data_IF_906606656689
#
_entry.id   IF_906606656689
#
_cell.length_a   1.000
_cell.length_b   1.000
_cell.length_c   1.000
_cell.angle_alpha   90.00
_cell.angle_beta   90.00
_cell.angle_gamma   90.00
#
_symmetry.space_group_name_H-M   'P 1'
#
loop_
_entity.id
_entity.type
_entity.pdbx_description
1 polymer ?
#
# COMPACT_ATOMS: atom_id res chain seq x y z
N UNK A 1 2.53 -4.76 -10.80
CA UNK A 1 2.56 -2.92 -10.43
C UNK A 1 1.44 -1.86 -10.40
N UNK A 2 -0.01 -1.87 -10.36
CA UNK A 2 -1.08 -1.14 -10.39
C UNK A 2 -1.23 -0.82 -8.48
N UNK A 3 -1.33 -1.54 -7.86
CA UNK A 3 -1.74 -1.86 -6.19
C UNK A 3 -0.64 -0.47 -5.85
N UNK A 4 0.42 -0.34 -5.73
CA UNK A 4 1.20 1.12 -6.01
C UNK A 4 0.90 2.23 -6.00
N UNK A 5 0.28 2.48 -6.81
CA UNK A 5 0.30 3.61 -7.44
C UNK A 5 -1.49 3.77 -6.90
N UNK A 6 -2.53 3.08 -6.71
CA UNK A 6 -3.52 3.65 -5.66
C UNK A 6 -3.56 3.40 -4.21
N UNK A 7 -2.71 3.37 -3.43
CA UNK A 7 -2.56 3.07 -2.33
C UNK A 7 -1.68 4.31 -2.39
N UNK A 8 -0.51 5.28 -2.69
CA UNK A 8 -0.01 6.36 -2.86
C UNK A 8 -0.83 7.75 -2.63
N UNK A 9 -1.84 7.06 -3.99
CA UNK A 9 -3.25 8.24 -4.51
C UNK A 9 -4.19 8.28 -3.82
N UNK A 10 -4.53 7.25 -2.67
CA UNK A 10 -5.26 7.23 -1.69
C UNK A 10 -5.18 7.92 -0.13
N UNK A 11 -3.76 7.56 -0.35
CA UNK A 11 -2.73 8.57 0.98
C UNK A 11 -2.68 9.78 0.63
N UNK A 12 -2.57 10.65 -0.14
CA UNK A 12 -2.54 11.83 -0.61
C UNK A 12 -4.16 12.35 -0.73
N UNK A 13 -5.43 11.59 -1.07
CA UNK A 13 -6.51 12.02 -1.10
C UNK A 13 -6.98 12.18 0.72
N UNK A 14 -6.64 11.08 1.61
CA UNK A 14 -7.32 11.39 2.67
C UNK A 14 -6.68 11.79 3.62
N UNK A 15 -5.11 12.93 3.18
CA UNK A 15 -4.40 13.69 3.68
C UNK A 15 -4.82 15.35 3.07
N UNK A 16 -5.29 15.18 1.73
CA UNK A 16 -6.23 16.41 1.91
C UNK A 16 -7.45 16.63 2.32
N UNK A 17 -8.10 15.68 2.11
CA UNK A 17 -9.68 15.42 3.02
C UNK A 17 -9.54 15.88 4.37
N UNK A 18 -8.66 15.31 5.37
CA UNK A 18 -8.25 16.00 6.38
C UNK A 18 -8.06 17.15 7.07
N UNK A 19 -7.12 17.73 5.61
CA UNK A 19 -6.79 18.81 6.03
C UNK A 19 -7.75 20.29 5.56
N UNK A 20 -8.53 19.93 4.60
CA UNK A 20 -9.82 20.44 4.58
C UNK A 20 -11.02 20.14 5.99
N UNK A 21 -11.28 18.81 6.44
CA UNK A 21 -12.17 19.23 7.75
C UNK A 21 -11.76 19.73 8.65
N UNK A 22 -10.16 20.32 9.00
CA UNK A 22 -9.83 20.56 10.03
C UNK A 22 -8.89 21.67 9.69
N UNK A 23 -9.44 22.24 9.15
CA UNK A 23 -8.46 23.71 8.71
C UNK A 23 -8.12 24.43 9.37
N UNK A 24 -8.97 25.09 10.51
CA UNK A 24 -8.29 26.20 11.24
C UNK A 24 -7.29 25.23 12.23
N UNK A 25 -7.61 24.46 12.75
CA UNK A 25 -6.17 23.60 13.41
C UNK A 25 -5.17 23.19 12.41
N UNK A 26 -5.44 22.65 11.26
CA UNK A 26 -4.36 22.85 10.60
C UNK A 26 -3.55 24.02 10.32
N UNK A 27 -3.69 25.45 9.57
CA UNK A 27 -3.50 26.57 9.96
C UNK A 27 -2.55 26.71 11.14
N UNK A 28 -3.79 26.98 12.04
CA UNK A 28 -2.65 27.15 13.82
C UNK A 28 -1.60 26.98 13.64
N UNK A 29 -1.83 25.29 13.24
CA UNK A 29 -0.63 24.08 13.66
C UNK A 29 0.66 24.43 12.85
N UNK A 30 0.38 24.95 11.22
CA UNK A 30 1.14 25.46 10.96
C UNK A 30 2.13 26.77 10.73
N UNK A 31 1.28 28.04 11.64
CA UNK A 31 2.07 29.25 11.90
C UNK A 31 2.70 28.90 13.21
N UNK A 32 2.65 27.56 13.55
CA UNK A 32 3.70 27.97 14.93
C UNK A 32 5.16 27.93 14.54
N UNK A 33 5.99 28.53 15.77
CA UNK A 33 7.07 28.78 15.51
C UNK A 33 8.30 27.49 15.73
N UNK A 34 9.12 27.08 14.45
CA UNK A 34 9.74 25.98 14.12
C UNK A 34 10.82 25.51 15.00
N UNK A 35 11.10 24.32 15.29
CA UNK A 35 12.15 23.96 16.37
C UNK A 35 13.06 23.95 15.96
N UNK A 36 13.65 24.28 14.34
CA UNK A 36 14.53 23.98 13.66
C UNK A 36 14.96 25.48 13.24
N UNK A 37 16.18 25.68 14.44
CA UNK A 37 16.21 27.31 14.65
C UNK A 37 18.21 26.81 15.07
N UNK A 38 18.91 27.72 15.01
CA UNK A 38 19.89 27.63 15.92
C UNK A 38 20.30 28.64 16.70
N UNK A 39 19.42 29.58 16.60
CA UNK A 39 18.84 30.48 18.26
C UNK A 39 18.27 29.76 19.19
N UNK A 40 19.06 30.11 20.44
CA UNK A 40 18.56 29.97 21.89
C UNK A 40 17.19 30.15 21.87
N UNK A 41 17.00 31.64 21.95
CA UNK A 41 16.18 32.05 22.01
C UNK A 41 14.92 32.03 21.94
N UNK A 42 14.54 31.46 20.19
CA UNK A 42 13.81 31.47 18.82
C UNK A 42 13.30 29.63 19.57
N UNK A 43 14.13 29.00 19.88
CA UNK A 43 14.52 27.28 20.08
C UNK A 43 13.54 27.11 21.61
N UNK A 44 13.42 28.20 22.28
CA UNK A 44 13.02 28.18 23.97
C UNK A 44 11.34 28.36 23.56
N UNK A 45 11.25 29.82 22.74
CA UNK A 45 10.19 30.41 22.58
C UNK A 45 9.14 28.91 21.68
N UNK A 46 9.33 28.62 20.73
CA UNK A 46 9.07 27.38 19.64
C UNK A 46 8.66 26.29 20.64
N UNK A 47 9.67 25.92 21.55
CA UNK A 47 9.57 24.76 22.39
C UNK A 47 8.37 25.08 23.42
N UNK A 48 8.52 26.51 24.26
CA UNK A 48 6.98 26.78 25.03
C UNK A 48 5.95 26.75 24.32
N UNK A 49 5.68 27.25 23.17
CA UNK A 49 4.43 27.47 22.76
C UNK A 49 3.87 26.45 22.11
N UNK A 50 5.11 25.45 21.72
CA UNK A 50 4.92 23.73 21.71
C UNK A 50 3.74 23.15 22.83
N UNK A 51 5.12 23.29 23.58
CA UNK A 51 4.14 22.80 24.73
C UNK A 51 3.05 23.21 25.57
N UNK A 52 3.00 24.43 25.32
CA UNK A 52 1.10 25.04 25.83
C UNK A 52 -0.14 24.35 24.67
N UNK A 53 0.68 24.01 23.48
CA UNK A 53 0.03 23.88 22.10
C UNK A 53 -0.25 21.86 22.33
N UNK A 54 0.35 21.54 23.23
CA UNK A 54 0.41 20.04 23.09
C UNK A 54 -0.55 19.10 22.53
N UNK A 55 -1.73 19.49 23.71
CA UNK A 55 -3.39 19.12 23.49
C UNK A 55 -3.58 19.27 22.13
N UNK A 56 -3.60 20.51 21.93
CA UNK A 56 -3.99 20.93 20.01
C UNK A 56 -3.55 20.18 19.31
N UNK A 57 -1.81 19.93 19.42
CA UNK A 57 -1.26 19.52 18.32
C UNK A 57 -1.11 17.98 18.53
N UNK A 58 -1.43 16.99 19.50
CA UNK A 58 -1.48 15.95 19.58
C UNK A 58 -2.96 15.64 19.24
N UNK A 59 -3.84 16.44 19.23
CA UNK A 59 -5.65 15.96 19.35
C UNK A 59 -5.21 16.10 17.59
N UNK A 60 -4.87 16.73 16.44
CA UNK A 60 -4.77 17.26 15.19
C UNK A 60 -4.21 16.08 14.94
N UNK A 61 -3.17 15.43 15.19
CA UNK A 61 -2.39 14.17 14.24
C UNK A 61 -2.94 12.90 15.05
N UNK A 62 -3.45 13.06 16.21
CA UNK A 62 -3.77 11.72 17.07
C UNK A 62 -5.19 11.14 16.48
N UNK A 63 -6.20 12.33 16.72
CA UNK A 63 -7.39 11.88 15.92
C UNK A 63 -7.41 11.09 15.00
N UNK A 64 -6.29 10.72 13.95
CA UNK A 64 -6.26 10.20 12.76
C UNK A 64 -5.51 9.03 12.87
N UNK A 65 -5.07 8.30 14.03
CA UNK A 65 -4.27 6.92 13.87
C UNK A 65 -5.09 6.23 13.61
N UNK A 66 -6.39 6.23 13.02
CA UNK A 66 -7.09 5.49 12.01
C UNK A 66 -6.19 5.28 10.34
N UNK A 67 -5.50 6.07 10.23
CA UNK A 67 -4.46 5.99 8.91
C UNK A 67 -3.53 4.68 8.39
N UNK A 68 -2.70 5.53 10.30
CA UNK A 68 -1.52 4.83 10.41
C UNK A 68 -2.68 3.19 10.51
N UNK A 69 -2.92 3.36 11.30
CA UNK A 69 -3.67 1.31 11.77
C UNK A 69 -3.84 0.88 10.39
N UNK A 70 -4.41 1.64 9.81
CA UNK A 70 -4.80 1.09 8.53
C UNK A 70 -3.56 0.47 7.12
N UNK A 71 -2.60 1.85 7.65
CA UNK A 71 -1.33 1.60 6.88
C UNK A 71 -0.57 0.47 7.35
N UNK A 72 -0.49 0.18 8.25
CA UNK A 72 -0.47 -0.90 9.16
C UNK A 72 -0.40 -2.60 8.44
N UNK A 73 -1.96 -2.33 9.10
CA UNK A 73 -2.92 -3.22 9.00
C UNK A 73 -2.77 -3.96 6.97
N UNK A 74 -2.90 -2.91 6.12
CA UNK A 74 -2.55 -2.95 4.97
C UNK A 74 -1.73 -3.38 4.06
N UNK A 75 -0.32 -2.95 5.27
CA UNK A 75 1.01 -3.57 4.75
C UNK A 75 1.37 -5.05 5.37
N UNK A 76 0.90 -5.43 6.59
CA UNK A 76 0.64 -6.85 6.91
C UNK A 76 0.37 -7.61 5.78
N UNK A 77 -1.00 -7.03 5.19
CA UNK A 77 -1.80 -7.97 4.35
C UNK A 77 -1.32 -8.44 3.03
N UNK A 78 -0.50 -7.18 2.78
CA UNK A 78 0.05 -7.27 1.60
C UNK A 78 1.26 -8.62 1.79
N UNK A 79 1.80 -8.43 2.74
CA UNK A 79 3.07 -9.50 3.04
C UNK A 79 2.31 -10.69 3.25
N UNK A 80 1.22 -10.99 3.96
CA UNK A 80 0.98 -12.56 3.81
C UNK A 80 0.27 -13.23 2.55
N UNK A 81 -0.46 -12.01 1.72
CA UNK A 81 -0.65 -12.44 0.46
C UNK A 81 0.65 -12.94 -0.49
N UNK A 82 1.67 -11.70 -0.50
CA UNK A 82 2.39 -12.49 -0.79
C UNK A 82 3.15 -13.72 -0.35
N UNK A 83 3.60 -13.97 0.73
CA UNK A 83 3.76 -15.16 1.82
C UNK A 83 2.75 -15.96 1.06
N UNK A 84 1.53 -16.25 1.09
CA UNK A 84 0.66 -17.43 0.65
C UNK A 84 0.63 -17.85 -0.93
N UNK A 85 1.10 -16.81 -1.89
CA UNK A 85 1.16 -16.64 -3.15
C UNK A 85 2.71 -17.76 -3.79
N UNK A 86 3.81 -17.15 -2.60
CA UNK A 86 5.04 -17.93 -3.15
C UNK A 86 4.74 -19.39 -2.55
N UNK A 87 4.58 -19.40 -0.96
CA UNK A 87 3.87 -21.05 -0.69
C UNK A 87 3.02 -21.94 -1.77
N UNK A 88 2.34 -21.59 -2.39
CA UNK A 88 1.37 -22.18 -3.37
C UNK A 88 2.30 -22.33 -4.85
N UNK A 89 2.53 -21.68 -5.15
CA UNK A 89 3.81 -22.00 -6.11
C UNK A 89 5.05 -22.34 -5.60
N UNK A 90 5.60 -22.99 -4.21
CA UNK A 90 6.87 -23.54 -4.34
C UNK A 90 5.74 -25.24 -4.08
N UNK A 91 4.68 -25.14 -3.46
CA UNK A 91 4.08 -26.80 -3.23
C UNK A 91 3.22 -27.09 -4.84
N UNK A 92 3.20 -26.18 -6.07
CA UNK A 92 3.16 -26.75 -7.39
C UNK A 92 4.44 -27.16 -7.66
N UNK A 93 5.24 -26.41 -7.34
CA UNK A 93 6.64 -26.91 -8.15
C UNK A 93 7.31 -28.30 -7.35
N UNK A 94 6.97 -28.61 -6.04
CA UNK A 94 7.27 -29.93 -5.61
C UNK A 94 6.42 -30.67 -6.49
N UNK A 95 5.22 -30.86 -6.46
CA UNK A 95 4.02 -31.50 -7.05
C UNK A 95 5.08 -31.81 -8.63
N UNK A 96 5.25 -30.92 -9.15
CA UNK A 96 5.35 -31.49 -10.57
C UNK A 96 7.02 -32.21 -10.50
N UNK A 97 8.08 -31.58 -9.43
CA UNK A 97 9.30 -31.95 -9.59
C UNK A 97 8.89 -33.74 -9.22
N UNK A 98 8.03 -34.07 -8.36
CA UNK A 98 7.69 -35.08 -7.79
C UNK A 98 7.54 -36.34 -8.99
N UNK A 99 6.36 -35.62 -10.08
CA UNK A 99 5.77 -36.12 -11.22
C UNK A 99 6.99 -36.21 -12.56
N UNK A 100 7.96 -35.63 -12.55
CA UNK A 100 9.11 -35.80 -12.99
C UNK A 100 9.76 -36.62 -12.57
N UNK A 101 10.28 -36.90 -11.09
CA UNK A 101 11.20 -37.79 -10.98
C UNK A 101 10.75 -39.62 -10.92
N UNK A 102 9.68 -39.42 -10.94
CA UNK A 102 8.35 -40.50 -11.16
C UNK A 102 8.53 -41.18 -12.80
N UNK A 103 8.28 -39.99 -13.42
CA UNK A 103 7.97 -40.33 -15.17
C UNK A 103 9.94 -40.89 -15.36
N UNK A 104 11.08 -40.51 -14.47
CA UNK A 104 12.44 -40.10 -15.28
C UNK A 104 12.65 -41.72 -14.79
N UNK A 105 12.22 -42.43 -13.34
CA UNK A 105 12.81 -43.74 -13.13
C UNK A 105 11.69 -45.05 -14.24
N UNK A 106 10.93 -44.49 -14.62
CA UNK A 106 9.98 -45.55 -15.43
C UNK A 106 10.73 -46.14 -17.07
N UNK A 107 11.68 -44.83 -17.34
CA UNK A 107 11.87 -44.89 -18.64
C UNK A 107 13.71 -44.77 -19.07
N UNK A 108 14.13 -45.63 -20.08
CA UNK A 108 15.68 -45.46 -20.44
C UNK A 108 15.89 -44.30 -20.73
N UNK A 109 17.06 -43.83 -20.68
CA UNK A 109 17.84 -42.40 -20.29
C UNK A 109 17.92 -41.66 -22.09
N UNK A 110 17.16 -42.10 -23.14
CA UNK A 110 16.74 -41.83 -24.16
C UNK A 110 15.97 -41.04 -24.56
N UNK A 111 14.76 -41.17 -23.75
CA UNK A 111 13.75 -40.96 -24.08
C UNK A 111 13.07 -40.11 -23.23
N UNK A 112 13.68 -39.89 -22.06
CA UNK A 112 13.79 -39.03 -21.26
C UNK A 112 13.68 -36.88 -21.60
N UNK A 113 14.93 -36.72 -22.27
CA UNK A 113 15.14 -35.81 -22.72
C UNK A 113 14.20 -35.33 -23.36
N UNK A 114 13.15 -35.99 -24.43
CA UNK A 114 12.39 -35.77 -25.74
C UNK A 114 10.82 -35.43 -24.91
N UNK A 115 10.62 -35.99 -23.32
CA UNK A 115 9.95 -35.65 -22.67
C UNK A 115 9.46 -34.58 -21.49
N UNK A 116 10.83 -33.93 -21.39
CA UNK A 116 10.92 -32.93 -20.74
C UNK A 116 10.97 -31.81 -21.53
N UNK A 117 11.69 -31.91 -22.69
CA UNK A 117 10.84 -30.66 -23.73
C UNK A 117 9.59 -30.75 -23.79
N UNK A 118 8.78 -32.18 -24.57
CA UNK A 118 7.17 -32.56 -24.40
C UNK A 118 6.08 -31.07 -24.00
N UNK A 119 6.67 -31.94 -22.42
CA UNK A 119 6.41 -31.17 -21.35
C UNK A 119 6.32 -29.64 -21.03
N UNK A 120 7.56 -28.58 -21.10
CA UNK A 120 7.80 -27.59 -21.28
C UNK A 120 6.77 -26.37 -22.46
N UNK A 121 6.30 -27.71 -23.69
CA UNK A 121 6.04 -27.10 -24.61
C UNK A 121 4.28 -27.53 -24.51
N UNK A 122 3.69 -28.08 -23.43
CA UNK A 122 2.26 -28.07 -22.96
C UNK A 122 2.16 -27.14 -22.00
N UNK A 123 2.57 -26.94 -21.60
CA UNK A 123 2.19 -25.33 -20.63
C UNK A 123 1.73 -24.66 -21.59
N UNK A 124 0.31 -24.07 -21.11
CA UNK A 124 -0.96 -23.27 -21.82
C UNK A 124 0.24 -21.95 -21.61
N UNK A 125 0.18 -21.19 -22.97
CA UNK A 125 0.81 -20.04 -23.14
C UNK A 125 0.51 -19.23 -22.31
N UNK A 126 1.39 -18.59 -21.23
CA UNK A 126 1.27 -17.48 -20.05
C UNK A 126 0.99 -16.38 -21.07
N UNK A 127 -0.60 -16.28 -21.30
CA UNK A 127 -1.58 -15.21 -21.97
C UNK A 127 -0.39 -14.06 -21.69
N UNK A 128 0.48 -13.65 -22.71
CA UNK A 128 0.66 -12.44 -22.74
C UNK A 128 0.07 -11.40 -22.29
N UNK A 129 -0.14 -10.59 -21.39
CA UNK A 129 -1.46 -9.77 -21.35
C UNK A 129 -0.52 -8.35 -22.00
N UNK A 130 -0.80 -8.51 -23.08
CA UNK A 130 -0.89 -6.89 -23.87
C UNK A 130 -0.84 -5.57 -23.00
N UNK A 131 0.31 -4.47 -23.05
CA UNK A 131 0.62 -4.07 -22.24
C UNK A 131 -0.10 -2.84 -23.02
N UNK A 132 -1.13 -2.08 -22.87
CA UNK A 132 -2.06 -1.02 -23.49
C UNK A 132 -1.42 0.05 -23.13
N UNK A 133 -0.74 0.53 -23.51
CA UNK A 133 -0.07 2.23 -23.56
C UNK A 133 -1.47 2.79 -23.70
N UNK A 134 -1.84 3.79 -22.60
CA UNK A 134 -2.63 4.65 -22.42
C UNK A 134 -2.28 5.44 -22.80
N UNK A 135 -2.49 6.28 -24.00
CA UNK A 135 -2.08 7.52 -24.42
C UNK A 135 -3.12 8.32 -23.81
N UNK A 136 -2.89 9.86 -23.55
CA UNK A 136 -3.46 10.81 -22.78
C UNK A 136 -4.97 10.86 -22.64
N UNK A 137 -5.60 9.61 -21.79
CA UNK A 137 -7.24 9.71 -21.46
C UNK A 137 -7.18 10.31 -19.70
N UNK A 138 -7.84 11.43 -19.77
CA UNK A 138 -8.53 11.79 -18.48
C UNK A 138 -9.34 10.67 -18.15
N UNK A 139 -9.21 10.24 -16.75
CA UNK A 139 -10.80 9.85 -16.43
C UNK A 139 -11.09 10.64 -14.63
N UNK A 140 -12.43 10.76 -15.58
CA UNK A 140 -13.69 11.20 -14.82
C UNK A 140 -13.58 10.77 -13.41
N UNK A 141 -13.71 11.49 -12.67
CA UNK A 141 -14.18 11.34 -11.41
C UNK A 141 -15.58 11.14 -10.62
N UNK A 142 -15.90 9.85 -10.22
CA UNK A 142 -16.94 9.53 -9.58
C UNK A 142 -16.92 10.03 -8.24
N UNK A 143 -17.67 10.72 -7.69
CA UNK A 143 -17.58 11.34 -6.26
C UNK A 143 -18.55 10.40 -5.36
N UNK A 144 -18.27 9.57 -5.12
CA UNK A 144 -19.19 8.78 -3.30
C UNK A 144 -19.48 9.84 -2.56
N UNK A 145 -20.83 10.74 -2.40
CA UNK A 145 -21.06 11.67 -1.56
C UNK A 145 -21.27 10.61 0.09
N UNK A 146 -20.22 11.06 0.89
CA UNK A 146 -20.41 10.53 2.29
C UNK A 146 -20.88 11.80 2.83
N UNK A 147 -21.92 12.46 3.44
CA UNK A 147 -22.97 12.97 4.10
C UNK A 147 -22.24 12.85 5.47
N UNK A 148 -21.52 13.45 6.15
CA UNK A 148 -21.47 13.46 8.03
C UNK A 148 -22.58 14.67 8.41
N UNK A 149 -23.53 13.96 9.32
CA UNK A 149 -24.34 14.87 9.74
C UNK A 149 -24.26 14.90 11.15
N UNK A 150 -23.59 15.86 12.22
CA UNK A 150 -23.45 15.84 13.35
C UNK A 150 -25.07 16.54 13.87
N UNK A 151 -25.69 15.33 14.70
CA UNK A 151 -26.56 16.53 15.20
C UNK A 151 -26.10 17.72 16.58
N UNK A 152 -26.58 18.63 16.62
CA UNK A 152 -26.41 19.38 18.09
C UNK A 152 -27.29 19.06 18.40
N UNK A 153 -27.54 19.07 19.93
CA UNK A 153 -28.60 18.73 20.78
C UNK A 153 -28.16 20.11 21.71
N UNK A 154 -28.94 21.24 21.66
CA UNK A 154 -29.22 22.43 22.44
C UNK A 154 -28.71 21.77 24.04
#
# INVERSE_FOLDING_TARGET
MYYHLCGYNLAIRRRKEHQECHLDEFKYISELPTLKTAHLTSFLLAASTSLQNYQRIHNYYCQDKWSQKLKFKTYINKQKGTQEIAKDSLTTAKSIAKQIQFALKTKTQAKSNMYLCLLLTSLPPLKRRQIIAFGNGSFVKYERKTSCTYKMNY
#
